data_IF_173757567801
#
_entry.id   IF_173757567801
#
_cell.length_a   1.000
_cell.length_b   1.000
_cell.length_c   1.000
_cell.angle_alpha   90.00
_cell.angle_beta   90.00
_cell.angle_gamma   90.00
#
_symmetry.space_group_name_H-M   'P 1'
#
loop_
_entity.id
_entity.type
_entity.pdbx_description
1 polymer ?
#
# COMPACT_ATOMS: atom_id res chain seq x y z
N UNK A 1 -41.48 -48.48 -51.06
CA UNK A 1 -40.73 -48.64 -52.19
C UNK A 1 -39.33 -47.64 -52.07
N UNK A 2 -38.21 -47.73 -52.23
CA UNK A 2 -36.61 -48.10 -53.01
C UNK A 2 -36.42 -46.67 -53.63
N UNK A 3 -35.71 -45.68 -53.00
CA UNK A 3 -34.29 -45.63 -52.97
C UNK A 3 -33.78 -44.90 -51.87
N UNK A 4 -32.63 -44.94 -50.92
CA UNK A 4 -31.10 -45.18 -51.51
C UNK A 4 -30.18 -44.02 -51.77
N UNK A 5 -29.74 -43.31 -51.21
CA UNK A 5 -28.07 -43.47 -51.02
C UNK A 5 -27.35 -42.98 -49.52
N UNK A 6 -26.32 -43.85 -49.19
CA UNK A 6 -25.85 -43.78 -48.06
C UNK A 6 -24.37 -42.88 -48.62
N UNK A 7 -23.88 -41.89 -47.79
CA UNK A 7 -22.15 -41.47 -47.97
C UNK A 7 -21.52 -41.35 -46.66
N UNK A 8 -20.74 -41.57 -46.19
CA UNK A 8 -20.04 -42.26 -45.37
C UNK A 8 -19.50 -40.88 -44.51
N UNK A 9 -19.66 -40.56 -42.83
CA UNK A 9 -18.83 -39.90 -42.08
C UNK A 9 -17.66 -40.35 -41.76
N UNK A 10 -16.67 -39.68 -42.66
CA UNK A 10 -15.03 -39.66 -42.27
C UNK A 10 -14.90 -38.50 -41.09
N UNK A 11 -14.47 -39.71 -39.76
CA UNK A 11 -14.36 -38.51 -38.70
C UNK A 11 -12.23 -38.38 -38.88
N UNK A 12 -12.41 -36.92 -39.32
CA UNK A 12 -10.80 -36.83 -38.81
C UNK A 12 -11.01 -35.93 -37.62
N UNK A 13 -10.15 -36.39 -36.70
CA UNK A 13 -9.85 -36.37 -35.54
C UNK A 13 -8.31 -35.37 -36.13
N UNK A 14 -8.02 -34.06 -35.33
CA UNK A 14 -6.87 -33.68 -35.54
C UNK A 14 -6.01 -34.21 -34.45
N UNK A 15 -4.90 -35.01 -34.60
CA UNK A 15 -4.15 -35.57 -33.90
C UNK A 15 -3.29 -34.18 -33.11
N UNK A 16 -3.42 -34.01 -32.01
CA UNK A 16 -2.95 -32.59 -31.19
C UNK A 16 -1.35 -33.95 -30.62
N UNK A 17 -0.49 -33.72 -31.65
CA UNK A 17 0.64 -33.53 -30.79
C UNK A 17 1.24 -33.33 -29.66
N UNK A 18 1.66 -34.02 -28.88
CA UNK A 18 2.49 -33.32 -27.35
C UNK A 18 3.57 -32.69 -27.78
N UNK A 19 3.80 -31.29 -27.83
CA UNK A 19 4.81 -30.38 -27.86
C UNK A 19 5.79 -30.88 -26.99
N UNK A 20 7.08 -30.97 -27.43
CA UNK A 20 7.61 -31.37 -26.25
C UNK A 20 7.82 -30.37 -24.91
N UNK A 21 7.73 -30.88 -23.80
CA UNK A 21 8.18 -30.09 -22.56
C UNK A 21 9.58 -29.49 -22.51
N UNK A 22 9.59 -28.58 -23.28
CA UNK A 22 10.75 -27.84 -22.70
C UNK A 22 11.03 -27.56 -21.13
N UNK A 23 11.49 -29.07 -20.94
CA UNK A 23 12.32 -28.54 -19.70
C UNK A 23 13.90 -27.51 -19.94
N UNK A 24 14.03 -26.07 -19.36
CA UNK A 24 15.05 -25.14 -19.51
C UNK A 24 15.52 -25.95 -17.87
N UNK A 25 16.55 -27.36 -18.36
CA UNK A 25 17.15 -27.37 -17.32
C UNK A 25 18.33 -26.30 -17.28
N UNK A 26 17.20 -25.20 -16.53
CA UNK A 26 18.46 -23.96 -16.52
C UNK A 26 19.73 -24.48 -14.74
N UNK A 27 20.60 -24.37 -15.33
CA UNK A 27 21.71 -24.89 -14.12
C UNK A 27 21.78 -24.69 -12.92
N UNK A 28 20.93 -25.33 -11.85
CA UNK A 28 20.67 -25.23 -10.83
C UNK A 28 21.95 -24.62 -9.96
N UNK A 29 22.27 -23.33 -10.34
CA UNK A 29 23.53 -22.17 -9.49
C UNK A 29 22.80 -22.63 -7.90
N UNK A 30 23.31 -23.26 -7.18
CA UNK A 30 23.02 -22.96 -5.44
C UNK A 30 22.64 -21.41 -5.02
N UNK A 31 21.21 -21.64 -5.09
CA UNK A 31 21.18 -19.93 -4.73
C UNK A 31 21.46 -19.42 -3.31
N UNK A 32 22.28 -18.54 -2.79
CA UNK A 32 22.35 -18.19 -1.42
C UNK A 32 21.36 -17.86 -0.37
N UNK A 33 21.15 -18.80 0.88
CA UNK A 33 19.87 -18.63 1.80
C UNK A 33 19.73 -16.95 2.21
N UNK A 34 20.87 -16.55 2.29
CA UNK A 34 20.48 -15.06 2.86
C UNK A 34 22.13 -14.56 2.24
N UNK A 35 21.79 -13.12 2.91
CA UNK A 35 23.06 -12.11 2.36
C UNK A 35 22.63 -10.95 3.43
N UNK A 36 24.26 -10.16 3.88
CA UNK A 36 24.26 -9.14 4.21
C UNK A 36 24.19 -8.13 3.72
N UNK A 37 23.59 -6.45 3.50
CA UNK A 37 23.67 -5.42 2.64
C UNK A 37 23.84 -4.34 3.73
N UNK A 38 24.46 -3.42 3.69
CA UNK A 38 25.25 -2.58 4.09
C UNK A 38 23.25 -1.62 3.87
N UNK A 39 23.14 -0.73 4.73
CA UNK A 39 21.70 0.02 4.56
C UNK A 39 22.25 1.82 5.21
N UNK A 40 21.27 2.58 5.15
CA UNK A 40 21.81 3.76 4.92
C UNK A 40 21.55 3.98 6.56
N UNK A 41 22.82 4.48 7.25
CA UNK A 41 22.35 5.03 9.32
C UNK A 41 20.74 5.98 8.55
N UNK A 42 20.31 5.72 9.99
CA UNK A 42 19.07 7.12 10.16
C UNK A 42 19.68 8.34 10.72
N UNK A 43 19.72 9.73 10.45
CA UNK A 43 19.30 11.07 11.35
C UNK A 43 18.38 10.91 12.43
N UNK A 44 19.16 10.82 13.42
CA UNK A 44 18.48 10.84 14.88
C UNK A 44 17.94 12.17 15.89
N UNK A 45 16.87 11.73 16.03
CA UNK A 45 16.45 13.35 16.86
C UNK A 45 16.47 12.50 18.46
N UNK A 46 17.06 13.03 19.59
CA UNK A 46 17.03 12.72 20.97
C UNK A 46 16.67 11.11 21.26
N UNK A 47 17.55 10.27 20.31
CA UNK A 47 18.01 8.92 20.34
C UNK A 47 19.41 8.92 20.25
N UNK A 48 20.01 8.07 21.25
CA UNK A 48 21.83 8.02 21.47
C UNK A 48 22.13 6.75 20.16
N UNK A 49 21.19 5.96 20.22
CA UNK A 49 21.09 4.57 19.23
C UNK A 49 19.73 4.55 18.10
N UNK A 50 20.39 3.49 16.92
CA UNK A 50 19.36 4.38 15.86
C UNK A 50 19.31 2.85 15.52
N UNK A 51 18.27 2.50 14.80
CA UNK A 51 18.45 1.20 13.50
C UNK A 51 19.61 0.56 12.97
N UNK A 52 20.00 -0.51 13.13
CA UNK A 52 21.13 -0.84 12.65
C UNK A 52 21.79 -0.88 11.45
N UNK A 53 22.98 -0.71 11.21
CA UNK A 53 23.76 0.14 9.80
C UNK A 53 23.60 -1.57 8.58
N UNK A 54 23.48 -2.37 8.99
CA UNK A 54 23.08 -3.78 7.89
C UNK A 54 21.62 -4.39 8.15
N UNK A 55 21.74 -4.91 7.32
CA UNK A 55 20.30 -6.01 7.52
C UNK A 55 20.45 -7.39 6.61
N UNK A 56 20.17 -8.34 7.46
CA UNK A 56 20.50 -9.84 7.25
C UNK A 56 19.12 -9.84 5.88
N UNK A 57 19.10 -9.81 4.72
CA UNK A 57 18.32 -10.61 3.86
C UNK A 57 17.78 -12.11 3.49
N UNK A 58 17.12 -12.96 3.97
CA UNK A 58 16.80 -13.94 3.32
C UNK A 58 16.41 -14.05 2.06
N UNK A 59 16.32 -15.52 1.21
CA UNK A 59 16.15 -15.59 -0.26
C UNK A 59 14.43 -15.45 -0.23
N UNK A 60 13.87 -16.05 0.71
CA UNK A 60 12.22 -15.99 0.94
C UNK A 60 11.67 -14.89 1.24
N UNK A 61 12.09 -13.98 2.03
CA UNK A 61 12.02 -12.20 1.90
C UNK A 61 12.13 -11.90 1.27
N UNK A 62 13.23 -11.94 0.53
CA UNK A 62 13.60 -10.64 -1.18
C UNK A 62 12.44 -11.54 -2.05
N UNK A 63 12.42 -12.65 -2.42
CA UNK A 63 11.25 -12.95 -3.15
C UNK A 63 9.99 -12.31 -3.13
N UNK A 64 9.62 -12.74 -1.61
CA UNK A 64 8.42 -12.10 -1.23
C UNK A 64 8.20 -10.43 -1.04
N UNK A 65 9.40 -9.76 -0.80
CA UNK A 65 9.09 -8.23 -0.93
C UNK A 65 9.17 -8.03 -2.21
N UNK A 66 9.55 -8.66 -3.23
CA UNK A 66 10.19 -8.85 -4.21
C UNK A 66 9.17 -8.20 -5.42
N UNK A 67 7.95 -9.03 -5.20
CA UNK A 67 6.64 -9.68 -5.39
C UNK A 67 5.48 -8.77 -5.10
N UNK A 68 5.45 -8.09 -4.29
CA UNK A 68 4.36 -7.59 -3.15
C UNK A 68 5.27 -5.94 -4.00
N UNK A 69 5.95 -5.90 -3.57
CA UNK A 69 5.98 -4.60 -4.51
C UNK A 69 5.73 -4.03 -5.99
N UNK A 70 6.03 -5.08 -6.73
CA UNK A 70 5.97 -5.47 -8.24
C UNK A 70 4.29 -5.56 -8.17
N UNK A 71 3.40 -6.47 -7.17
CA UNK A 71 2.09 -6.57 -7.19
C UNK A 71 1.27 -5.06 -7.18
N UNK A 72 2.36 -3.87 -6.54
CA UNK A 72 1.44 -2.53 -6.29
C UNK A 72 1.76 -2.23 -6.78
N UNK A 73 3.26 -1.84 -7.54
CA UNK A 73 3.65 -1.09 -8.83
C UNK A 73 2.36 -1.46 -10.36
N UNK A 74 2.60 -2.91 -10.46
CA UNK A 74 1.21 -2.94 -11.46
C UNK A 74 -0.44 -2.71 -10.81
N UNK A 75 -0.65 -2.93 -9.77
CA UNK A 75 -2.10 -2.62 -9.70
C UNK A 75 -2.28 -0.75 -9.82
N UNK A 76 -1.40 -0.14 -9.24
CA UNK A 76 -1.47 1.24 -9.45
C UNK A 76 -1.61 1.35 -11.12
N UNK A 77 -0.31 0.94 -11.69
CA UNK A 77 -0.36 1.37 -12.89
C UNK A 77 -1.78 0.73 -13.85
N UNK A 78 -2.63 -0.19 -13.54
CA UNK A 78 -3.64 -0.67 -14.00
C UNK A 78 -5.01 0.32 -13.73
N UNK A 79 -4.50 0.76 -12.53
CA UNK A 79 -5.45 1.82 -11.99
C UNK A 79 -5.93 2.96 -12.68
N UNK A 80 -4.29 3.73 -13.02
CA UNK A 80 -4.34 5.05 -14.12
C UNK A 80 -4.90 4.29 -15.35
N UNK A 81 -4.37 3.05 -15.96
CA UNK A 81 -5.29 2.76 -17.31
C UNK A 81 -7.01 2.62 -16.79
N UNK A 82 -7.25 2.35 -16.37
CA UNK A 82 -8.95 1.71 -15.70
C UNK A 82 -9.44 3.47 -15.75
N UNK A 83 -8.73 4.23 -14.80
CA UNK A 83 -8.92 5.52 -14.96
C UNK A 83 -9.67 6.47 -15.83
N UNK A 84 -8.41 6.54 -16.80
CA UNK A 84 -8.35 6.94 -18.21
C UNK A 84 -9.57 6.55 -19.36
N UNK A 85 -9.87 5.20 -18.82
CA UNK A 85 -10.32 4.47 -19.84
C UNK A 85 -12.49 4.62 -18.90
N UNK A 86 -12.46 5.43 -18.10
CA UNK A 86 -13.46 5.99 -17.07
C UNK A 86 -14.00 4.66 -16.36
N UNK A 87 -13.79 3.50 -16.23
CA UNK A 87 -13.62 2.55 -15.28
C UNK A 87 -14.05 3.20 -13.38
N UNK A 88 -12.28 4.08 -13.50
CA UNK A 88 -12.48 4.79 -12.41
C UNK A 88 -12.88 6.02 -12.15
N UNK A 89 -13.55 6.31 -11.26
CA UNK A 89 -13.85 7.83 -11.27
C UNK A 89 -13.85 8.53 -9.84
N UNK A 90 -13.89 10.20 -9.98
CA UNK A 90 -13.33 10.75 -8.80
C UNK A 90 -11.91 10.91 -8.59
N UNK A 91 -11.92 10.56 -7.04
CA UNK A 91 -10.21 10.53 -6.92
C UNK A 91 -9.82 9.43 -6.95
N UNK A 92 -8.32 9.55 -7.42
CA UNK A 92 -7.19 7.96 -7.38
C UNK A 92 -6.31 8.27 -7.20
N UNK A 93 -5.61 7.78 -6.19
CA UNK A 93 -4.20 8.38 -5.67
C UNK A 93 -3.01 7.30 -5.76
N UNK A 94 -2.50 7.47 -6.35
CA UNK A 94 -1.57 6.49 -6.81
C UNK A 94 0.20 6.26 -6.04
N UNK A 95 0.09 5.07 -5.32
CA UNK A 95 1.47 5.21 -4.54
C UNK A 95 2.52 4.65 -5.12
N UNK A 96 2.76 4.31 -6.45
CA UNK A 96 3.92 3.63 -7.48
C UNK A 96 5.19 4.94 -7.38
N UNK A 97 6.06 4.62 -6.55
CA UNK A 97 7.61 4.97 -6.58
C UNK A 97 7.40 4.66 -5.02
N UNK A 98 6.58 4.53 -4.00
CA UNK A 98 5.98 4.62 -2.30
C UNK A 98 6.80 3.30 -2.36
N UNK A 99 6.75 2.03 -3.12
CA UNK A 99 6.20 0.49 -2.39
C UNK A 99 7.21 -0.17 -1.68
N UNK A 100 8.49 0.64 -1.71
CA UNK A 100 9.60 0.27 -0.13
C UNK A 100 8.36 0.77 0.93
N UNK A 101 8.44 1.64 0.79
CA UNK A 101 7.27 2.44 2.26
C UNK A 101 6.50 1.02 2.63
N UNK A 102 5.04 0.81 2.07
CA UNK A 102 4.15 0.08 2.60
C UNK A 102 4.57 -1.34 2.71
N UNK A 103 5.43 -1.84 1.76
CA UNK A 103 6.11 -3.39 2.09
C UNK A 103 6.87 -2.88 3.18
N UNK A 104 7.98 -2.42 3.25
CA UNK A 104 8.98 -2.10 4.50
C UNK A 104 8.20 -2.87 6.01
N UNK A 105 7.58 -1.49 5.67
CA UNK A 105 6.51 -1.21 6.80
C UNK A 105 5.87 -2.80 7.24
N UNK A 106 5.41 -2.96 6.43
CA UNK A 106 4.32 -4.23 6.92
C UNK A 106 5.62 -5.66 7.04
N UNK A 107 7.01 -5.10 6.58
CA UNK A 107 8.08 -6.52 6.92
C UNK A 107 8.41 -6.05 8.46
N UNK A 108 8.18 -4.82 9.13
CA UNK A 108 8.40 -4.42 10.13
C UNK A 108 7.78 -4.70 11.68
N UNK A 109 6.45 -5.40 11.21
CA UNK A 109 5.30 -5.54 12.29
C UNK A 109 4.70 -6.55 12.30
N UNK A 110 3.71 -6.74 13.28
CA UNK A 110 3.03 -8.08 13.43
C UNK A 110 1.62 -8.10 11.97
N UNK A 111 1.07 -8.99 12.09
CA UNK A 111 -0.41 -9.16 11.29
C UNK A 111 -1.01 -8.20 12.57
N UNK A 112 -1.01 -8.76 13.88
CA UNK A 112 -1.86 -7.81 14.91
C UNK A 112 -1.31 -6.38 15.06
N UNK A 113 -0.41 -6.05 14.63
CA UNK A 113 -0.29 -4.62 14.89
C UNK A 113 -1.17 -3.81 13.54
N UNK A 114 -1.55 -2.40 14.27
CA UNK A 114 -2.39 -1.85 13.38
C UNK A 114 -1.50 -0.85 12.74
N UNK A 115 -2.38 -0.73 11.71
CA UNK A 115 -1.83 0.74 10.53
C UNK A 115 -3.66 1.32 10.16
N UNK A 116 -3.05 2.90 9.91
CA UNK A 116 -3.66 3.81 9.75
C UNK A 116 -3.36 5.03 8.76
N UNK A 117 -3.66 5.50 7.78
CA UNK A 117 -2.57 6.10 6.71
C UNK A 117 -4.00 7.24 6.07
N UNK A 118 -3.72 8.38 5.20
CA UNK A 118 -4.74 8.60 4.05
C UNK A 118 -4.60 7.81 3.33
N UNK A 119 -5.54 9.03 2.20
CA UNK A 119 -6.03 8.22 1.53
C UNK A 119 -5.37 7.86 0.20
N UNK A 120 -3.85 7.99 0.36
CA UNK A 120 -2.89 7.07 -0.90
C UNK A 120 -2.48 5.90 -0.31
N UNK A 121 -3.61 4.95 -0.37
CA UNK A 121 -3.58 3.85 0.74
C UNK A 121 -3.44 2.22 -0.37
N UNK A 122 -3.65 1.95 -1.39
CA UNK A 122 -3.89 1.10 -2.14
C UNK A 122 -2.72 -0.36 -1.80
N UNK A 123 -1.86 0.54 -1.53
CA UNK A 123 0.04 -0.09 -1.10
C UNK A 123 -0.48 -1.00 -0.05
N UNK A 124 -0.61 -0.24 1.11
CA UNK A 124 -1.18 -0.29 2.46
C UNK A 124 -2.37 -1.43 2.50
N UNK A 125 -3.52 -1.27 2.11
CA UNK A 125 -4.53 -1.95 2.11
C UNK A 125 -3.93 -3.66 1.36
N UNK A 126 -3.52 -3.34 -0.01
CA UNK A 126 -2.87 -4.88 -0.43
C UNK A 126 -1.68 -5.74 0.41
N UNK A 127 -1.04 -4.88 0.93
CA UNK A 127 -0.27 -5.37 2.16
C UNK A 127 -0.78 -5.85 3.32
N UNK A 128 -1.73 -5.35 3.85
CA UNK A 128 -2.54 -5.37 4.93
C UNK A 128 -3.75 -6.63 4.50
N UNK A 129 -3.69 -7.58 3.55
CA UNK A 129 -4.30 -8.41 3.54
C UNK A 129 -5.33 -8.16 2.11
N UNK A 130 -5.66 -7.17 2.02
CA UNK A 130 -6.60 -7.09 0.85
C UNK A 130 -6.50 -7.41 -0.11
N UNK A 131 -7.14 -8.47 -1.15
CA UNK A 131 -6.62 -8.94 -2.41
C UNK A 131 -6.56 -7.85 -4.08
N UNK A 132 -5.64 -7.88 -4.57
CA UNK A 132 -5.59 -6.87 -5.98
C UNK A 132 -6.90 -6.99 -6.32
N UNK A 133 -7.70 -8.07 -6.65
CA UNK A 133 -9.37 -7.99 -7.45
C UNK A 133 -10.33 -7.50 -6.33
N UNK A 134 -10.00 -7.23 -5.38
CA UNK A 134 -10.84 -6.33 -4.22
C UNK A 134 -10.83 -5.01 -4.55
N UNK A 135 -9.42 -4.88 -4.35
CA UNK A 135 -8.91 -2.97 -4.48
C UNK A 135 -9.85 -3.05 -6.12
N UNK A 136 -9.26 -3.65 -6.74
CA UNK A 136 -9.84 -2.79 -8.00
C UNK A 136 -11.33 -2.70 -8.28
N UNK A 137 -12.00 -4.08 -7.79
CA UNK A 137 -13.59 -3.72 -7.91
C UNK A 137 -14.27 -2.52 -6.95
N UNK A 138 -13.33 -2.30 -6.06
CA UNK A 138 -13.79 -0.95 -5.40
C UNK A 138 -13.45 0.54 -5.92
N UNK A 139 -12.34 0.55 -6.55
CA UNK A 139 -11.91 1.45 -7.92
C UNK A 139 -12.86 1.50 -8.33
N UNK A 140 -13.38 0.29 -9.39
CA UNK A 140 -14.54 0.46 -10.34
C UNK A 140 -15.52 0.45 -9.95
N UNK A 141 -15.99 0.87 -8.66
CA UNK A 141 -16.99 0.96 -7.95
C UNK A 141 -18.25 -0.31 -7.90
N UNK A 142 -17.71 -1.42 -7.63
CA UNK A 142 -18.90 -3.19 -8.01
C UNK A 142 -19.29 -3.63 -6.83
N UNK A 143 -20.09 -4.21 -6.99
CA UNK A 143 -20.19 -4.81 -5.38
C UNK A 143 -19.50 -6.07 -4.90
N UNK A 144 -18.30 -6.59 -5.67
CA UNK A 144 -17.21 -7.14 -4.92
C UNK A 144 -16.11 -6.56 -4.45
N UNK A 145 -16.31 -5.44 -4.06
CA UNK A 145 -14.90 -4.36 -3.74
C UNK A 145 -15.15 -4.19 -2.48
N UNK A 146 -13.75 -4.14 -1.57
CA UNK A 146 -13.71 -4.39 -0.20
C UNK A 146 -14.66 -3.72 0.64
N UNK A 147 -15.59 -2.13 0.48
CA UNK A 147 -16.57 -1.56 0.69
C UNK A 147 -17.75 -2.08 -0.22
N UNK A 148 -17.92 -2.70 -1.06
CA UNK A 148 -18.87 -3.24 -1.48
C UNK A 148 -19.49 -1.58 -2.67
N UNK A 149 -18.21 -0.95 -3.42
CA UNK A 149 -18.77 0.17 -4.27
C UNK A 149 -18.99 1.25 -3.13
N UNK A 150 -19.13 1.54 -2.06
CA UNK A 150 -19.58 2.61 -1.48
C UNK A 150 -18.48 3.49 -1.22
N UNK A 151 -17.07 2.50 -0.89
CA UNK A 151 -16.03 3.62 -0.34
C UNK A 151 -14.94 4.74 -1.68
N UNK A 152 -14.61 3.45 -2.37
CA UNK A 152 -13.96 4.02 -4.06
C UNK A 152 -12.65 3.79 -3.40
N UNK A 153 -11.87 4.62 -4.09
CA UNK A 153 -10.36 5.22 -3.51
C UNK A 153 -9.87 5.01 -2.49
N UNK A 154 -10.65 6.31 -1.74
CA UNK A 154 -9.94 6.99 -0.39
C UNK A 154 -10.30 5.89 0.77
N UNK A 155 -11.26 5.53 0.81
CA UNK A 155 -12.05 4.32 1.89
C UNK A 155 -12.53 3.45 1.66
N UNK A 156 -10.84 2.62 1.93
CA UNK A 156 -10.75 0.74 1.63
C UNK A 156 -10.47 0.70 3.29
N UNK A 157 -11.15 -0.70 4.01
CA UNK A 157 -10.84 -1.15 5.17
C UNK A 157 -10.11 -2.60 5.30
N UNK A 158 -9.59 -3.38 6.67
CA UNK A 158 -9.11 -4.29 6.41
C UNK A 158 -9.11 -4.98 7.99
N UNK A 159 -9.01 -6.04 8.22
CA UNK A 159 -8.28 -6.56 9.50
C UNK A 159 -7.02 -5.83 10.18
N UNK A 160 -7.38 -5.30 11.03
CA UNK A 160 -5.86 -3.80 11.56
C UNK A 160 -5.64 -3.03 10.73
N UNK A 161 -6.26 -2.67 9.23
CA UNK A 161 -5.80 -1.58 8.54
C UNK A 161 -7.44 -0.78 8.91
N UNK A 162 -7.09 0.56 9.24
CA UNK A 162 -8.27 1.53 9.79
C UNK A 162 -8.71 2.56 8.79
N UNK A 163 -8.45 2.24 7.32
CA UNK A 163 -8.16 2.48 6.22
C UNK A 163 -7.38 4.00 5.86
N UNK A 164 -7.66 4.17 4.63
CA UNK A 164 -7.31 5.37 3.97
C UNK A 164 -8.98 6.94 4.15
N UNK A 165 -8.17 7.51 4.49
CA UNK A 165 -8.66 8.93 5.62
C UNK A 165 -8.54 9.91 4.48
N UNK A 166 -9.61 10.46 4.15
CA UNK A 166 -10.09 11.38 2.72
C UNK A 166 -9.93 13.26 3.92
N UNK A 167 -9.87 13.65 4.69
CA UNK A 167 -9.52 14.69 5.33
C UNK A 167 -8.00 14.41 5.87
N UNK A 168 -7.26 15.50 5.71
CA UNK A 168 -5.77 15.58 5.76
C UNK A 168 -5.54 15.99 7.43
N UNK A 169 -4.98 14.90 7.75
CA UNK A 169 -4.65 15.04 9.29
C UNK A 169 -5.66 14.28 9.98
N UNK A 170 -6.62 14.13 9.78
CA UNK A 170 -7.69 13.49 10.66
C UNK A 170 -7.29 11.99 10.97
N UNK A 171 -6.92 11.35 10.52
CA UNK A 171 -6.26 10.08 11.05
C UNK A 171 -5.19 9.94 11.93
N UNK A 172 -4.44 11.03 12.43
CA UNK A 172 -3.77 10.91 12.97
C UNK A 172 -3.59 10.69 14.70
N UNK A 173 -4.51 11.26 15.20
CA UNK A 173 -5.70 11.37 16.32
C UNK A 173 -6.15 9.69 16.02
N UNK A 174 -6.85 9.56 15.44
CA UNK A 174 -7.31 8.27 15.27
C UNK A 174 -6.69 7.14 15.31
N UNK A 175 -5.37 7.09 14.54
CA UNK A 175 -4.58 6.19 15.33
C UNK A 175 -3.41 6.27 16.33
N UNK A 176 -3.76 7.50 17.11
CA UNK A 176 -3.21 7.89 18.45
C UNK A 176 -4.25 7.15 19.38
N UNK A 177 -5.40 7.04 19.34
CA UNK A 177 -6.73 6.44 20.08
C UNK A 177 -6.73 4.75 19.36
N UNK A 178 -6.23 4.50 18.26
CA UNK A 178 -5.94 3.01 18.24
C UNK A 178 -4.76 2.70 19.30
N UNK A 179 -3.36 3.24 19.16
CA UNK A 179 -2.94 3.06 20.23
C UNK A 179 -3.04 3.42 21.41
N UNK A 180 -4.09 4.03 22.23
CA UNK A 180 -4.60 3.97 23.40
C UNK A 180 -5.21 2.73 23.48
N UNK A 181 -5.53 2.11 22.93
CA UNK A 181 -6.72 0.68 22.76
C UNK A 181 -5.73 -0.44 23.13
N UNK A 182 -4.96 0.31 22.38
CA UNK A 182 -3.42 -1.26 22.19
C UNK A 182 -2.99 -1.11 24.07
N UNK A 183 -2.66 0.16 24.16
CA UNK A 183 -2.11 -0.17 25.66
C UNK A 183 -3.10 -0.49 27.02
N UNK A 184 -4.57 0.59 26.72
CA UNK A 184 -5.69 -0.26 27.63
C UNK A 184 -5.56 -1.74 27.72
N UNK A 185 -5.32 -2.73 26.38
CA UNK A 185 -6.04 -3.65 26.48
C UNK A 185 -4.81 -4.80 27.36
N UNK A 186 -3.11 -4.11 26.89
CA UNK A 186 -1.93 -4.80 27.50
C UNK A 186 -1.81 -5.78 26.15
N UNK A 187 -2.61 -5.69 24.98
CA UNK A 187 -2.28 -6.58 23.90
C UNK A 187 -0.69 -6.52 23.23
N UNK A 188 0.75 -5.83 24.03
CA UNK A 188 1.68 -5.55 23.17
C UNK A 188 1.64 -5.47 21.55
N UNK A 189 0.37 -4.86 20.90
CA UNK A 189 0.55 -4.43 20.15
C UNK A 189 0.77 -2.64 19.38
N UNK A 190 1.59 -2.46 18.75
CA UNK A 190 1.24 -0.90 18.34
C UNK A 190 0.19 -0.14 17.17
N UNK A 191 0.56 1.26 16.83
CA UNK A 191 -0.23 1.39 15.96
C UNK A 191 0.60 2.14 14.82
N UNK A 192 0.86 2.14 13.74
CA UNK A 192 1.79 2.62 12.60
C UNK A 192 0.83 3.62 12.41
N UNK A 193 0.77 4.82 12.59
CA UNK A 193 -0.20 6.33 11.94
C UNK A 193 0.61 6.91 11.14
N UNK A 194 0.55 6.96 10.16
CA UNK A 194 0.45 7.35 8.67
C UNK A 194 0.32 8.79 8.36
N UNK A 195 0.69 9.72 7.57
CA UNK A 195 0.81 11.09 7.32
C UNK A 195 1.37 11.81 6.37
N UNK A 196 0.83 12.07 5.23
CA UNK A 196 2.21 13.29 4.36
C UNK A 196 2.81 14.14 4.57
N UNK A 197 3.83 15.05 4.04
CA UNK A 197 4.39 15.83 4.27
C UNK A 197 3.44 17.60 4.62
N UNK A 198 2.53 17.58 3.78
CA UNK A 198 1.80 18.62 3.94
C UNK A 198 0.78 18.14 5.31
N UNK A 199 0.27 17.40 4.83
CA UNK A 199 -0.32 16.77 6.57
C UNK A 199 0.55 17.35 7.72
N UNK A 200 2.00 17.45 7.66
CA UNK A 200 2.80 17.64 9.05
C UNK A 200 2.13 19.07 9.61
N UNK A 201 1.88 19.69 9.09
CA UNK A 201 0.95 21.03 9.55
C UNK A 201 0.00 21.18 9.82
N UNK A 202 -0.67 20.23 10.26
CA UNK A 202 -2.14 20.07 10.67
C UNK A 202 -2.26 20.35 12.15
N UNK A 203 -2.51 21.06 12.79
CA UNK A 203 -2.75 21.02 14.37
C UNK A 203 -3.14 20.37 15.08
N UNK A 204 -3.93 19.26 14.39
CA UNK A 204 -4.36 18.22 15.24
C UNK A 204 -2.92 17.22 15.49
N UNK A 205 -2.29 17.13 14.34
CA UNK A 205 -1.37 16.28 14.14
C UNK A 205 -0.24 16.63 15.59
N UNK A 206 -0.11 18.06 15.86
CA UNK A 206 0.55 18.64 16.89
C UNK A 206 -0.16 18.18 18.57
N UNK A 207 -1.39 18.25 18.64
CA UNK A 207 -1.70 18.02 19.70
C UNK A 207 -2.53 16.69 20.02
N UNK A 208 -1.95 15.07 18.87
CA UNK A 208 -1.91 13.91 18.98
C UNK A 208 -0.42 13.50 19.44
N UNK A 209 0.81 14.15 18.94
CA UNK A 209 1.89 14.30 19.61
C UNK A 209 1.92 14.35 21.11
N UNK A 210 1.40 15.51 21.88
CA UNK A 210 1.07 15.76 23.00
C UNK A 210 0.78 15.05 23.87
N UNK A 211 -0.54 14.42 23.37
CA UNK A 211 -1.04 13.68 24.21
C UNK A 211 -0.80 12.15 23.89
N UNK A 212 -0.20 11.72 23.17
CA UNK A 212 0.80 10.49 22.75
C UNK A 212 2.04 10.16 23.83
N UNK A 213 2.34 11.17 23.78
CA UNK A 213 3.75 11.28 24.68
C UNK A 213 3.54 11.49 25.91
N UNK A 214 2.63 12.08 26.53
CA UNK A 214 1.55 12.47 27.70
C UNK A 214 1.48 11.09 28.42
N UNK A 215 1.07 10.29 27.38
CA UNK A 215 0.02 9.30 27.88
C UNK A 215 1.23 7.86 27.46
N UNK A 216 2.32 7.83 27.26
CA UNK A 216 3.45 6.79 26.67
C UNK A 216 2.67 5.73 25.70
N UNK A 217 1.80 6.45 24.88
CA UNK A 217 1.15 5.44 23.73
C UNK A 217 2.06 4.65 23.01
N UNK A 218 1.90 3.71 22.86
CA UNK A 218 2.90 2.65 21.58
C UNK A 218 1.93 3.04 20.23
N UNK A 219 2.51 4.04 19.88
CA UNK A 219 2.21 4.87 18.54
C UNK A 219 3.27 5.55 17.68
N UNK A 220 3.92 4.77 16.82
CA UNK A 220 4.53 5.16 15.89
C UNK A 220 3.84 6.45 14.62
N UNK A 221 4.30 7.61 15.24
CA UNK A 221 4.24 8.40 14.29
C UNK A 221 4.85 8.48 12.58
N UNK A 222 4.28 8.16 11.44
CA UNK A 222 4.92 7.96 10.07
C UNK A 222 4.78 9.09 9.12
N UNK A 223 5.67 10.20 8.80
CA UNK A 223 5.49 10.98 7.82
C UNK A 223 6.11 10.66 6.57
N UNK A 224 5.50 9.84 5.45
CA UNK A 224 5.65 9.59 4.04
C UNK A 224 5.96 11.02 3.49
N UNK A 225 7.17 11.35 3.50
CA UNK A 225 7.90 12.97 2.79
C UNK A 225 8.78 12.55 1.67
N UNK A 226 7.34 12.75 0.62
CA UNK A 226 7.01 12.36 -1.02
C UNK A 226 7.29 14.55 -1.67
N UNK A 227 8.10 15.09 -0.77
CA UNK A 227 8.60 16.44 -1.31
C UNK A 227 7.25 17.37 -1.74
N UNK A 228 6.20 16.64 -1.89
CA UNK A 228 5.11 17.89 -2.18
C UNK A 228 3.49 17.39 -1.68
N UNK A 229 3.05 18.54 -0.63
CA UNK A 229 1.80 18.12 -0.63
C UNK A 229 0.93 19.17 -1.79
N UNK A 230 0.31 17.72 -2.22
CA UNK A 230 -0.22 18.09 -3.60
C UNK A 230 0.29 19.00 -4.69
N UNK A 231 0.90 19.99 -4.84
CA UNK A 231 1.00 21.29 -5.84
C UNK A 231 2.18 21.70 -5.02
N UNK A 232 2.44 21.49 -3.60
CA UNK A 232 3.47 22.54 -3.07
C UNK A 232 4.57 22.19 -2.08
N UNK A 233 5.54 22.16 -2.72
CA UNK A 233 7.13 21.92 -2.32
C UNK A 233 6.99 21.94 -0.68
N UNK A 234 7.65 21.09 -0.01
CA UNK A 234 7.82 21.02 1.36
C UNK A 234 8.40 22.40 2.11
N UNK A 235 9.54 22.86 0.95
CA UNK A 235 10.13 24.88 1.81
C UNK A 235 9.17 25.67 1.46
N UNK A 236 8.05 25.08 0.64
CA UNK A 236 7.03 26.43 0.76
C UNK A 236 6.02 26.18 1.55
N UNK A 237 5.69 24.90 2.16
CA UNK A 237 4.80 24.51 3.19
C UNK A 237 5.13 24.64 4.32
N UNK A 238 6.25 24.23 4.78
CA UNK A 238 7.42 23.94 6.40
C UNK A 238 8.64 24.96 5.99
N UNK A 239 8.43 25.94 7.44
CA UNK A 239 9.53 26.46 8.08
C UNK A 239 10.64 25.93 8.75
N UNK A 240 10.29 24.39 9.07
CA UNK A 240 11.45 23.59 8.78
C UNK A 240 10.94 22.25 8.03
N UNK A 241 11.58 21.97 7.51
CA UNK A 241 11.26 20.64 6.58
C UNK A 241 12.10 19.13 6.83
N UNK A 242 12.15 18.92 8.48
CA UNK A 242 12.57 18.33 8.96
C UNK A 242 12.17 16.90 10.23
N UNK A 243 10.79 16.82 8.97
CA UNK A 243 9.54 16.34 9.81
C UNK A 243 10.30 15.20 10.91
N UNK A 244 10.99 14.44 11.11
CA UNK A 244 11.51 13.63 12.01
C UNK A 244 11.45 14.36 13.32
N UNK A 245 11.94 15.66 13.38
CA UNK A 245 11.99 16.34 14.65
C UNK A 245 10.69 17.27 15.19
N UNK A 246 9.29 17.50 14.08
CA UNK A 246 8.24 17.91 14.41
C UNK A 246 7.49 17.60 15.70
N UNK A 247 7.92 16.06 16.19
CA UNK A 247 7.12 15.88 17.47
C UNK A 247 8.13 16.16 18.44
N UNK A 248 8.76 17.12 18.15
CA UNK A 248 9.85 18.34 19.37
C UNK A 248 10.02 17.14 20.68
N UNK A 249 9.21 16.98 21.28
CA UNK A 249 9.49 16.25 22.82
C UNK A 249 9.96 14.53 22.20
N UNK A 250 8.94 14.28 21.37
CA UNK A 250 8.69 12.50 21.09
C UNK A 250 10.16 12.73 20.26
N UNK A 251 11.08 11.67 20.64
CA UNK A 251 12.21 10.51 20.05
C UNK A 251 11.63 10.78 18.14
N UNK A 252 12.52 10.89 17.11
CA UNK A 252 12.42 10.41 16.06
C UNK A 252 13.44 10.09 15.04
N UNK A 253 13.08 9.48 13.83
CA UNK A 253 14.30 8.90 12.94
C UNK A 253 13.88 9.11 11.25
N UNK A 254 15.23 10.15 10.77
CA UNK A 254 14.97 9.65 9.16
C UNK A 254 15.75 8.95 8.32
N UNK A 255 14.77 7.87 7.37
CA UNK A 255 14.97 6.87 7.26
C UNK A 255 14.99 7.05 5.77
N UNK A 256 15.65 6.32 4.35
CA UNK A 256 15.37 6.12 3.22
C UNK A 256 14.41 5.55 2.95
N UNK A 257 13.12 6.32 2.03
CA UNK A 257 11.88 5.66 1.91
C UNK A 257 12.07 4.75 0.89
N UNK A 258 12.85 4.84 0.35
CA UNK A 258 12.97 4.36 -1.10
C UNK A 258 13.76 2.58 -1.24
N UNK A 259 14.43 2.89 -0.03
CA UNK A 259 14.72 1.61 0.57
C UNK A 259 14.40 0.52 1.15
N UNK A 260 13.86 -0.51 0.77
CA UNK A 260 12.58 -1.58 1.80
C UNK A 260 13.32 -2.28 2.67
N UNK A 261 14.51 -2.48 2.70
CA UNK A 261 15.50 -2.65 3.79
C UNK A 261 15.79 -1.80 5.21
N UNK A 262 15.83 -0.40 4.46
CA UNK A 262 16.23 0.43 5.38
C UNK A 262 14.75 0.96 6.11
N UNK A 263 13.68 0.90 5.35
CA UNK A 263 12.45 0.75 6.03
C UNK A 263 11.87 0.04 6.84
N UNK A 264 12.03 -1.35 6.60
CA UNK A 264 11.97 -2.59 7.29
C UNK A 264 13.18 -2.45 8.84
N UNK A 265 14.39 -2.53 8.71
CA UNK A 265 14.72 -2.06 10.15
C UNK A 265 14.45 -0.90 11.07
N UNK A 266 14.47 0.23 10.31
CA UNK A 266 13.76 1.25 10.58
C UNK A 266 12.58 1.54 11.58
N UNK A 267 11.67 0.23 10.80
CA UNK A 267 10.22 -0.26 11.58
C UNK A 267 10.57 -1.13 12.48
N UNK A 268 11.15 -2.01 12.49
CA UNK A 268 10.96 -3.22 13.70
C UNK A 268 11.82 -2.01 15.00
N UNK A 269 12.89 -1.45 14.70
CA UNK A 269 13.42 -0.55 15.52
C UNK A 269 12.05 0.78 16.48
N UNK A 270 11.80 1.04 15.64
CA UNK A 270 10.26 1.77 15.80
C UNK A 270 9.55 0.83 16.56
N UNK A 271 9.30 0.11 16.45
CA UNK A 271 8.04 -1.06 16.95
C UNK A 271 8.77 -1.69 17.86
N UNK A 272 9.71 -1.92 18.34
CA UNK A 272 10.55 -2.59 19.62
C UNK A 272 10.55 -1.09 20.60
N UNK A 273 10.86 0.00 20.29
CA UNK A 273 10.34 1.16 21.02
C UNK A 273 9.08 1.07 21.64
N UNK A 274 8.57 1.07 20.83
CA UNK A 274 6.90 1.21 21.56
C UNK A 274 6.31 0.12 22.32
N UNK A 275 6.58 -1.33 21.98
CA UNK A 275 6.59 -2.23 22.64
C UNK A 275 7.43 -2.49 24.04
N UNK A 276 8.86 -2.07 24.49
CA UNK A 276 9.29 -1.57 25.68
C UNK A 276 8.48 0.22 26.49
N UNK A 277 7.78 0.20 25.99
CA UNK A 277 6.66 1.14 26.69
C UNK A 277 7.40 2.65 26.80
N UNK A 278 8.07 3.27 26.09
CA UNK A 278 8.83 3.95 25.91
C UNK A 278 8.25 5.22 25.38
N UNK A 279 7.27 4.83 24.98
CA UNK A 279 5.68 5.59 24.44
C UNK A 279 6.26 5.99 22.73
N UNK A 280 5.73 6.83 22.47
CA UNK A 280 5.52 7.33 20.93
C UNK A 280 6.77 7.86 20.20
N UNK A 281 6.91 7.16 19.07
CA UNK A 281 8.30 8.11 17.96
C UNK A 281 7.75 8.28 16.62
N UNK A 282 8.65 9.52 16.18
CA UNK A 282 8.19 9.73 14.76
C UNK A 282 9.37 9.09 13.99
N UNK A 283 9.09 8.91 12.55
CA UNK A 283 10.08 8.30 11.59
C UNK A 283 9.32 8.73 10.57
N UNK A 284 10.56 9.36 9.91
CA UNK A 284 10.48 10.49 8.56
C UNK A 284 10.58 9.32 7.36
N UNK A 285 9.92 9.17 6.64
CA UNK A 285 10.15 7.75 5.43
C UNK A 285 10.09 8.87 3.88
N UNK A 286 11.23 8.95 3.75
CA UNK A 286 12.27 10.06 2.72
C UNK A 286 11.77 9.07 1.09
N UNK A 287 10.45 9.53 0.44
CA UNK A 287 9.82 8.54 -0.61
C UNK A 287 9.81 9.61 -1.60
N UNK A 288 9.13 9.05 -2.75
CA UNK A 288 8.66 9.62 -3.61
C UNK A 288 7.69 9.53 -4.36
N UNK A 289 7.00 10.06 -4.84
CA UNK A 289 5.77 9.42 -5.88
C UNK A 289 5.86 9.92 -7.61
N UNK A 290 5.64 9.01 -8.10
CA UNK A 290 5.92 9.03 -9.91
C UNK A 290 4.68 9.98 -10.32
N UNK A 291 3.63 9.69 -10.32
CA UNK A 291 2.22 10.57 -10.41
C UNK A 291 2.09 11.36 -9.78
N UNK A 292 1.48 12.68 -10.49
CA UNK A 292 0.85 13.49 -9.81
C UNK A 292 -0.32 13.64 -8.48
N UNK A 293 -0.75 14.31 -8.20
CA UNK A 293 -1.24 14.31 -6.55
C UNK A 293 -2.32 13.31 -6.70
N UNK A 294 -3.28 13.50 -7.25
CA UNK A 294 -4.06 12.33 -8.11
C UNK A 294 -4.20 12.41 -9.75
N UNK A 295 -5.27 12.11 -9.93
CA UNK A 295 -5.26 11.22 -11.43
C UNK A 295 -5.76 12.50 -12.10
N UNK A 296 -6.30 13.64 -11.56
CA UNK A 296 -6.51 14.84 -12.53
C UNK A 296 -5.54 16.05 -12.22
N UNK A 297 -4.01 15.30 -11.30
CA UNK A 297 -3.18 16.64 -11.40
C UNK A 297 -2.17 15.82 -12.32
N UNK A 298 -1.30 16.21 -13.66
CA UNK A 298 -0.56 16.06 -13.98
C UNK A 298 1.14 15.54 -13.76
N UNK A 299 1.04 16.97 -12.49
CA UNK A 299 2.48 16.76 -11.79
C UNK A 299 3.49 16.95 -12.34
N UNK A 300 3.24 18.51 -13.23
CA UNK A 300 4.41 18.59 -14.23
C UNK A 300 4.38 20.35 -13.93
N UNK A 301 3.72 20.99 -13.17
CA UNK A 301 3.16 22.44 -12.83
C UNK A 301 4.24 22.98 -11.73
N UNK A 302 4.59 21.85 -10.77
CA UNK A 302 5.08 22.45 -9.53
C UNK A 302 6.69 21.72 -9.56
N UNK A 303 7.38 20.69 -10.36
CA UNK A 303 8.17 19.98 -10.48
C UNK A 303 8.26 19.66 -12.01
N UNK A 304 10.09 19.51 -12.42
CA UNK A 304 10.00 18.93 -13.90
C UNK A 304 10.12 17.40 -13.99
N UNK A 305 10.49 16.90 -14.93
CA UNK A 305 9.85 15.45 -15.28
C UNK A 305 10.97 14.75 -15.46
N UNK A 306 12.20 15.83 -15.44
CA UNK A 306 13.75 15.49 -15.33
C UNK A 306 14.01 14.66 -14.00
N UNK A 307 13.52 15.62 -12.70
CA UNK A 307 13.39 15.07 -11.10
C UNK A 307 13.11 14.00 -11.47
N UNK A 308 11.74 14.02 -11.59
CA UNK A 308 11.00 12.30 -11.63
C UNK A 308 11.79 11.50 -12.07
N UNK A 309 12.07 11.32 -13.57
CA UNK A 309 12.94 10.41 -14.15
C UNK A 309 14.13 9.78 -13.81
N UNK A 310 14.72 11.12 -12.69
CA UNK A 310 16.39 11.07 -12.41
C UNK A 310 15.87 10.15 -11.04
N UNK A 311 15.22 9.94 -9.99
CA UNK A 311 14.87 9.40 -9.02
C UNK A 311 14.19 8.10 -9.44
N UNK A 312 13.31 7.57 -10.50
CA UNK A 312 13.09 6.58 -10.68
C UNK A 312 14.30 5.87 -11.51
N UNK A 313 15.32 6.40 -11.79
CA UNK A 313 16.54 5.88 -12.40
C UNK A 313 17.25 5.26 -12.02
N UNK A 314 17.81 6.44 -10.35
CA UNK A 314 18.49 6.30 -9.52
C UNK A 314 18.16 5.68 -8.02
N UNK A 315 16.76 5.24 -7.59
CA UNK A 315 16.31 4.83 -6.71
C UNK A 315 14.84 4.31 -6.85
N UNK A 316 14.66 3.53 -7.57
CA UNK A 316 13.51 2.76 -7.82
C UNK A 316 13.42 1.62 -7.10
N UNK A 317 12.43 1.44 -5.90
CA UNK A 317 12.93 0.46 -4.72
C UNK A 317 12.58 -1.13 -5.52
N UNK A 318 12.33 -0.97 -6.50
CA UNK A 318 11.91 -2.03 -7.15
C UNK A 318 12.90 -2.62 -7.97
N UNK A 319 14.21 -1.65 -8.70
CA UNK A 319 15.26 -1.60 -8.68
C UNK A 319 16.33 -1.62 -7.82
N UNK A 320 16.06 -1.28 -6.77
CA UNK A 320 17.01 -1.15 -5.48
C UNK A 320 16.98 -2.94 -5.07
N UNK A 321 16.24 -3.50 -4.77
CA UNK A 321 16.04 -4.38 -4.28
C UNK A 321 16.31 -5.73 -4.99
N UNK A 322 16.03 -5.92 -6.55
CA UNK A 322 16.47 -6.78 -7.90
C UNK A 322 18.16 -6.21 -7.99
N UNK A 323 18.28 -5.24 -7.51
CA UNK A 323 20.00 -5.28 -7.41
C UNK A 323 20.59 -6.22 -6.29
N UNK A 324 20.32 -5.93 -5.42
CA UNK A 324 20.60 -6.58 -4.33
C UNK A 324 20.52 -7.90 -4.70
N UNK A 325 19.24 -8.24 -4.53
CA UNK A 325 18.99 -9.86 -4.89
C UNK A 325 20.36 -10.42 -5.81
N UNK A 326 19.94 -9.89 -7.06
CA UNK A 326 20.98 -10.09 -8.10
C UNK A 326 22.23 -10.53 -7.36
N UNK A 327 22.96 -9.08 -6.66
CA UNK A 327 24.52 -9.18 -6.22
C UNK A 327 24.92 -10.11 -5.62
N UNK A 328 24.07 -10.27 -3.82
CA UNK A 328 23.77 -11.71 -2.63
C UNK A 328 23.56 -12.70 -3.68
N UNK A 329 23.41 -13.18 -4.59
CA UNK A 329 23.06 -14.41 -5.43
C UNK A 329 21.71 -15.19 -4.56
N UNK A 330 21.04 -14.27 -4.33
CA UNK A 330 19.75 -14.41 -3.65
C UNK A 330 18.50 -14.73 -4.66
N UNK A 331 18.71 -14.72 -5.73
CA UNK A 331 17.84 -14.65 -6.88
C UNK A 331 18.25 -14.38 -8.55
N UNK A 332 17.70 -15.29 -9.38
CA UNK A 332 18.59 -14.88 -11.09
C UNK A 332 17.72 -13.85 -11.59
N UNK A 333 17.57 -13.46 -12.63
CA UNK A 333 16.93 -12.56 -13.43
C UNK A 333 15.84 -13.33 -13.97
N UNK A 334 16.17 -14.25 -14.53
CA UNK A 334 14.91 -15.06 -14.94
C UNK A 334 13.96 -15.74 -14.12
N UNK A 335 14.39 -15.39 -12.78
CA UNK A 335 13.50 -15.66 -11.39
C UNK A 335 12.59 -14.50 -10.95
N UNK A 336 13.23 -13.67 -11.14
CA UNK A 336 12.34 -12.72 -10.85
C UNK A 336 11.73 -12.11 -12.25
N UNK A 337 11.59 -12.02 -13.24
CA UNK A 337 10.77 -11.93 -14.66
C UNK A 337 9.89 -13.03 -14.84
N UNK A 338 9.50 -14.27 -14.24
CA UNK A 338 9.06 -14.90 -13.95
C UNK A 338 7.93 -14.35 -12.87
N UNK A 339 8.41 -14.03 -11.76
CA UNK A 339 7.93 -13.33 -11.04
C UNK A 339 6.63 -12.36 -11.79
N UNK A 340 7.48 -11.04 -12.49
CA UNK A 340 7.00 -9.81 -13.18
C UNK A 340 5.78 -10.81 -14.60
N UNK A 341 5.37 -11.86 -14.67
CA UNK A 341 4.80 -12.37 -15.81
C UNK A 341 3.98 -13.08 -14.70
N UNK A 342 3.99 -13.33 -13.45
CA UNK A 342 3.07 -13.92 -13.10
C UNK A 342 1.82 -13.00 -12.57
N UNK A 343 2.93 -11.72 -11.77
CA UNK A 343 2.16 -10.70 -11.39
C UNK A 343 1.61 -10.11 -12.35
N UNK A 344 2.12 -10.04 -13.79
CA UNK A 344 1.22 -9.14 -14.77
C UNK A 344 -0.25 -9.78 -14.69
N UNK A 345 -0.19 -11.10 -15.20
CA UNK A 345 -1.19 -12.17 -15.38
C UNK A 345 -2.37 -12.12 -14.33
N UNK A 346 -1.94 -11.82 -12.62
CA UNK A 346 -2.44 -11.80 -11.49
C UNK A 346 -3.65 -10.20 -11.75
N UNK A 347 -2.91 -9.07 -11.83
CA UNK A 347 -4.00 -7.93 -12.52
C UNK A 347 -4.10 -7.74 -13.50
N UNK A 348 -4.24 -8.13 -14.88
CA UNK A 348 -5.17 -8.92 -15.85
C UNK A 348 -6.40 -9.53 -15.19
N UNK A 349 -6.23 -10.66 -14.54
CA UNK A 349 -7.03 -10.95 -14.42
C UNK A 349 -8.13 -10.96 -13.14
N UNK A 350 -7.26 -9.78 -12.01
CA UNK A 350 -8.10 -8.56 -11.39
C UNK A 350 -8.90 -7.54 -12.12
N UNK A 351 -8.21 -7.06 -12.66
CA UNK A 351 -8.86 -5.84 -13.90
C UNK A 351 -10.13 -6.36 -14.74
N UNK A 352 -10.05 -7.53 -14.81
CA UNK A 352 -11.13 -8.56 -16.00
C UNK A 352 -12.50 -8.55 -15.11
N UNK A 353 -12.01 -8.93 -13.88
CA UNK A 353 -13.50 -8.89 -12.58
C UNK A 353 -13.71 -8.15 -12.65
N UNK A 354 -12.70 -6.75 -12.30
CA UNK A 354 -13.32 -5.19 -11.65
C UNK A 354 -14.02 -4.78 -12.83
N UNK A 355 -14.28 -5.14 -13.66
CA UNK A 355 -14.87 -4.54 -15.09
C UNK A 355 -16.20 -5.05 -15.65
N UNK A 356 -15.76 -6.17 -15.13
CA UNK A 356 -17.42 -7.00 -15.73
C UNK A 356 -18.41 -7.64 -14.52
N UNK A 357 -17.79 -7.28 -13.33
CA UNK A 357 -18.65 -7.65 -12.18
C UNK A 357 -20.11 -6.47 -11.83
N UNK A 358 -20.77 -6.75 -11.64
CA UNK A 358 -21.79 -5.68 -10.90
C UNK A 358 -21.98 -4.42 -10.30
N UNK A 359 -22.65 -3.68 -10.43
CA UNK A 359 -22.42 -2.46 -9.83
C UNK A 359 -23.63 -2.47 -8.37
N UNK A 360 -23.44 -2.35 -7.58
CA UNK A 360 -24.48 -2.95 -6.08
C UNK A 360 -25.53 -2.59 -6.64
N UNK A 361 -26.29 -3.16 -6.03
CA UNK A 361 -28.12 -2.71 -6.77
C UNK A 361 -28.55 -1.75 -5.75
N UNK A 362 -29.37 -0.97 -6.38
CA UNK A 362 -29.96 0.47 -5.94
C UNK A 362 -30.81 0.31 -4.90
N UNK A 363 -31.04 -0.76 -3.96
CA UNK A 363 -32.15 -1.01 -3.02
C UNK A 363 -31.04 -0.90 -1.53
N UNK A 364 -29.55 -1.10 -1.70
CA UNK A 364 -28.06 -1.41 -0.95
C UNK A 364 -27.81 0.05 -0.47
N UNK A 365 -28.32 1.02 -0.98
CA UNK A 365 -27.85 2.34 -1.34
C UNK A 365 -27.36 2.79 0.18
N UNK A 366 -28.57 2.52 0.82
CA UNK A 366 -28.68 2.87 2.23
C UNK A 366 -28.51 1.51 3.14
N UNK A 367 -27.66 0.66 3.03
CA UNK A 367 -27.33 -0.47 3.80
C UNK A 367 -26.10 -0.04 4.51
N UNK A 368 -26.10 -0.52 6.18
CA UNK A 368 -25.05 -0.21 6.84
C UNK A 368 -24.73 1.40 7.26
N UNK A 369 -25.49 2.06 7.73
CA UNK A 369 -25.60 3.03 7.96
C UNK A 369 -25.43 3.11 9.81
N UNK A 370 -26.19 2.61 10.52
CA UNK A 370 -25.99 1.71 11.92
C UNK A 370 -25.43 0.39 12.02
N UNK A 371 -24.19 0.18 13.08
CA UNK A 371 -24.52 -1.04 13.28
C UNK A 371 -25.03 -1.59 14.47
N UNK A 372 -25.47 -3.00 14.43
CA UNK A 372 -26.42 -3.85 15.34
C UNK A 372 -27.71 -3.09 15.58
N UNK A 373 -28.58 -2.16 14.82
CA UNK A 373 -29.86 -1.24 14.88
C UNK A 373 -30.67 -2.49 14.04
N UNK A 374 -31.91 -2.46 14.47
CA UNK A 374 -32.80 -3.24 13.57
C UNK A 374 -33.02 -2.24 12.38
N UNK A 375 -33.87 -2.62 10.90
CA UNK A 375 -33.75 -1.95 10.20
C UNK A 375 -35.04 -1.27 9.76
N UNK A 376 -34.40 -0.01 9.51
CA UNK A 376 -35.52 1.61 9.30
C UNK A 376 -35.99 2.11 7.94
N UNK A 377 -36.40 3.27 7.48
CA UNK A 377 -36.32 3.12 6.34
C UNK A 377 -35.74 4.82 6.22
N UNK A 378 -34.92 5.32 4.63
CA UNK A 378 -34.04 6.03 5.12
C UNK A 378 -34.73 7.06 3.91
N UNK A 379 -34.79 8.25 3.79
CA UNK A 379 -35.48 8.97 2.78
C UNK A 379 -34.85 8.99 2.07
N UNK A 380 -35.24 9.30 0.60
CA UNK A 380 -33.92 9.21 -0.82
C UNK A 380 -34.69 11.13 -0.76
N UNK A 381 -34.08 10.94 -2.19
CA UNK A 381 -34.83 12.47 -3.01
C UNK A 381 -35.60 13.45 -2.93
N UNK A 382 -36.59 12.64 -2.14
CA UNK A 382 -37.98 13.20 -1.86
C UNK A 382 -38.90 12.40 -0.76
N UNK A 383 -39.96 12.67 -0.26
CA UNK A 383 -40.49 11.94 1.42
C UNK A 383 -41.18 10.89 0.39
N UNK A 384 -41.33 10.55 -0.48
CA UNK A 384 -41.92 9.11 -1.12
C UNK A 384 -41.11 8.29 -1.88
N UNK A 385 -39.60 8.25 -1.90
CA UNK A 385 -38.67 7.68 -2.41
C UNK A 385 -37.99 7.38 -0.95
N UNK A 386 -38.01 5.95 -0.47
CA UNK A 386 -37.38 5.33 0.95
C UNK A 386 -36.73 4.32 0.33
N UNK A 387 -35.65 3.70 1.24
CA UNK A 387 -35.14 2.97 1.24
C UNK A 387 -34.82 2.22 2.31
N UNK A 388 -34.36 0.98 2.59
CA UNK A 388 -34.52 0.15 3.30
C UNK A 388 -33.04 0.30 4.30
N UNK A 389 -32.31 0.60 5.11
CA UNK A 389 -31.52 0.31 6.09
C UNK A 389 -31.39 -0.77 6.72
N UNK A 390 -30.04 -1.61 6.84
CA UNK A 390 -29.90 -2.87 7.58
C UNK A 390 -28.22 -2.47 8.12
N UNK A 391 -27.92 -2.98 8.92
CA UNK A 391 -26.97 -3.06 9.54
C UNK A 391 -25.67 -4.12 8.65
#
# INVERSE_FOLDING_TARGET
MRKMLAAAVSRVLPRVAPKPASRMLGAAGTFADNATFDIKPCELYRLEEGPPATAVLTREEGLKYYKRMQMIRRMELKADQLYKQKFIRGFCHLCDGQEACCVGLEAGINPTDHVITSYRAHGLCYTRGISVRSILTELTGRRGGCAKGKGGSMHMYGKYFYGGNGIVGSQTPIGTGIALACKYKGSDEISLTLYGDGAANQGQVAEAFNMASLWKLPCVFICENNLYGMGTATDRAAASTEYYKRGHFIPGLKVDGMDVLCVREATKFAADHCRSGKGPIVMELQTYRYHGHSMSDPGVSYRTREEVQAVRSKSDPIMLLKDRMLAGKLASADELKDIDAEVRKEIEDAAQFATTDQEPPLEEIAHHIYKDNPPFEVRGANPWIKFKSVS
#
